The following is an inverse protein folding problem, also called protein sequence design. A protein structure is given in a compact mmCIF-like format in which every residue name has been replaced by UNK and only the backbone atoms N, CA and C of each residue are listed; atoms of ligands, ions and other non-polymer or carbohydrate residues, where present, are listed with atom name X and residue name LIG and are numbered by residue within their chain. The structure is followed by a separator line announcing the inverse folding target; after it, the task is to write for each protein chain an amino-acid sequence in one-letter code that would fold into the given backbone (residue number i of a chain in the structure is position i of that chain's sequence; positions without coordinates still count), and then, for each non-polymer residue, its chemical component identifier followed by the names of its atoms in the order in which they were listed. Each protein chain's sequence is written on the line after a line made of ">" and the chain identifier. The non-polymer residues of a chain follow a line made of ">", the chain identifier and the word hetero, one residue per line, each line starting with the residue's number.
data_IF_402830787827
#
_entry.id   IF_402830787827
#
_cell.length_a   1.000
_cell.length_b   1.000
_cell.length_c   1.000
_cell.angle_alpha   90.00
_cell.angle_beta   90.00
_cell.angle_gamma   90.00
#
_symmetry.space_group_name_H-M   'P 1'
#
loop_
_entity.id
_entity.type
_entity.pdbx_description
1 polymer ?
#
# COMPACT_ATOMS: atom_id res chain seq x y z
N UNK A 1 12.92 34.07 -22.65
CA UNK A 1 12.30 32.10 -22.82
C UNK A 1 13.49 31.79 -22.73
N UNK A 2 14.39 31.20 -21.66
CA UNK A 2 15.87 30.37 -21.83
C UNK A 2 15.02 29.22 -21.89
N UNK A 3 14.74 28.28 -23.27
CA UNK A 3 15.14 26.75 -23.73
C UNK A 3 15.88 26.27 -23.01
N UNK A 4 15.14 25.49 -21.57
CA UNK A 4 16.32 24.51 -21.14
C UNK A 4 16.25 22.66 -21.69
N UNK A 5 17.48 22.33 -22.34
CA UNK A 5 17.83 21.29 -23.12
C UNK A 5 17.85 20.32 -22.39
N UNK A 6 16.85 19.40 -21.60
CA UNK A 6 16.70 18.22 -20.85
C UNK A 6 17.35 17.10 -21.22
N UNK A 7 18.28 16.84 -22.30
CA UNK A 7 19.24 15.65 -22.83
C UNK A 7 20.10 15.80 -22.32
N UNK A 8 20.74 16.81 -21.73
CA UNK A 8 22.14 17.21 -20.82
C UNK A 8 22.08 16.45 -19.40
N UNK A 9 20.89 16.24 -18.65
CA UNK A 9 20.15 15.72 -17.24
C UNK A 9 21.00 14.54 -17.17
N UNK A 10 22.16 14.49 -16.49
CA UNK A 10 22.74 13.01 -15.93
C UNK A 10 21.99 11.88 -15.61
N UNK A 11 21.74 11.31 -16.12
CA UNK A 11 20.93 10.20 -15.41
C UNK A 11 20.89 9.13 -14.81
N UNK A 12 21.48 9.28 -13.41
CA UNK A 12 21.76 8.09 -12.50
C UNK A 12 21.00 7.41 -12.80
N UNK A 13 21.27 6.10 -12.61
CA UNK A 13 20.50 4.75 -12.47
C UNK A 13 20.09 4.86 -10.98
N UNK A 14 18.93 5.32 -10.72
CA UNK A 14 18.57 4.97 -9.69
C UNK A 14 17.99 3.47 -9.09
N UNK A 15 19.08 2.54 -8.35
CA UNK A 15 18.57 1.71 -7.33
C UNK A 15 17.18 1.34 -6.74
N UNK A 16 16.34 1.46 -7.60
CA UNK A 16 15.10 1.29 -6.59
C UNK A 16 14.57 0.13 -6.08
N UNK A 17 15.01 -1.13 -5.89
CA UNK A 17 14.81 -2.45 -5.94
C UNK A 17 15.11 -3.20 -5.48
N UNK A 18 16.42 -2.72 -4.15
CA UNK A 18 16.31 -3.59 -3.23
C UNK A 18 16.24 -3.55 -1.65
N UNK A 19 16.08 -2.13 -1.32
CA UNK A 19 15.74 -1.86 -0.02
C UNK A 19 14.24 -2.88 0.61
N UNK A 20 13.23 -3.01 -0.34
CA UNK A 20 11.77 -3.12 -0.11
C UNK A 20 11.37 -4.91 0.58
N UNK A 21 12.92 -5.66 -0.02
CA UNK A 21 12.78 -7.19 0.08
C UNK A 21 13.88 -7.46 1.83
N UNK A 22 13.95 -6.30 2.76
CA UNK A 22 14.47 -6.91 4.12
C UNK A 22 13.25 -7.87 4.84
N UNK A 23 14.30 -8.85 5.58
CA UNK A 23 13.21 -9.43 6.85
C UNK A 23 12.44 -8.69 7.42
N UNK A 24 12.64 -7.37 7.66
CA UNK A 24 12.12 -6.33 8.56
C UNK A 24 10.90 -6.13 8.02
N UNK A 25 10.95 -5.24 6.57
CA UNK A 25 9.95 -4.91 6.02
C UNK A 25 8.79 -6.01 5.42
N UNK A 26 9.12 -7.29 5.28
CA UNK A 26 8.30 -8.49 5.13
C UNK A 26 8.05 -8.53 6.84
N UNK A 27 8.38 -8.67 7.66
CA UNK A 27 7.87 -8.83 9.11
C UNK A 27 6.29 -7.58 9.08
N UNK A 28 7.16 -6.27 9.04
CA UNK A 28 6.24 -5.30 8.68
C UNK A 28 4.94 -5.41 8.22
N UNK A 29 5.06 -5.77 6.88
CA UNK A 29 4.35 -5.78 5.74
C UNK A 29 3.09 -7.28 6.40
N UNK A 30 3.45 -8.17 6.98
CA UNK A 30 2.69 -9.41 7.63
C UNK A 30 2.00 -8.85 8.74
N UNK A 31 2.72 -8.19 9.39
CA UNK A 31 1.84 -7.52 10.94
C UNK A 31 0.96 -6.72 10.28
N UNK A 32 0.95 -5.81 9.43
CA UNK A 32 -0.04 -4.79 8.88
C UNK A 32 -1.24 -5.42 8.47
N UNK A 33 -1.26 -6.67 7.19
CA UNK A 33 -2.21 -7.78 6.56
C UNK A 33 -3.11 -8.20 8.02
N UNK A 34 -2.19 -8.71 9.26
CA UNK A 34 -2.99 -9.07 10.34
C UNK A 34 -3.56 -8.72 10.88
N UNK A 35 -3.00 -6.89 10.93
CA UNK A 35 -3.63 -6.31 11.66
C UNK A 35 -5.18 -5.66 10.67
N UNK A 36 -5.64 -6.11 9.72
CA UNK A 36 -6.80 -5.61 8.81
C UNK A 36 -7.90 -6.19 9.93
N UNK A 37 -8.99 -4.91 9.91
CA UNK A 37 -10.08 -5.46 10.45
C UNK A 37 -11.65 -5.43 9.71
N UNK A 38 -12.94 -6.42 9.70
CA UNK A 38 -13.73 -6.11 8.84
C UNK A 38 -14.21 -4.82 9.73
N UNK A 39 -15.17 -3.80 8.68
CA UNK A 39 -15.67 -2.37 9.23
C UNK A 39 -14.62 -1.07 8.88
N UNK A 40 -12.96 -1.57 8.54
CA UNK A 40 -12.64 -0.24 7.98
C UNK A 40 -12.56 -0.04 6.97
N UNK A 41 -12.28 1.04 6.34
CA UNK A 41 -12.23 1.89 5.46
C UNK A 41 -10.92 2.11 5.00
N UNK A 42 -10.71 2.09 3.04
CA UNK A 42 -9.59 1.91 2.75
C UNK A 42 -9.59 2.70 1.44
N UNK A 43 -8.74 3.60 1.15
CA UNK A 43 -8.57 4.30 -0.15
C UNK A 43 -7.30 3.23 -1.41
N UNK A 44 -7.55 2.22 -2.39
CA UNK A 44 -7.11 1.85 -3.09
C UNK A 44 -7.12 2.21 -4.47
N UNK A 45 -6.23 1.91 -5.10
CA UNK A 45 -5.61 2.09 -6.37
C UNK A 45 -5.68 0.91 -7.36
N UNK A 46 -6.58 0.44 -8.38
CA UNK A 46 -6.83 -0.75 -9.25
C UNK A 46 -7.45 -0.11 -10.16
N UNK A 47 -6.99 -1.02 -10.89
CA UNK A 47 -6.97 -0.67 -12.76
C UNK A 47 -7.55 0.49 -12.97
N UNK A 48 -5.87 1.19 -12.70
CA UNK A 48 -6.15 2.60 -13.20
C UNK A 48 -6.68 3.55 -12.12
N UNK A 49 -7.82 3.28 -11.39
CA UNK A 49 -9.20 4.30 -10.53
C UNK A 49 -8.57 4.46 -9.17
N UNK A 50 -9.01 5.49 -8.45
CA UNK A 50 -9.52 5.03 -7.12
C UNK A 50 -10.44 4.79 -6.56
N UNK A 51 -10.38 3.87 -5.66
CA UNK A 51 -11.88 3.51 -5.04
C UNK A 51 -11.61 3.29 -3.49
N UNK A 52 -12.55 3.56 -2.33
CA UNK A 52 -13.19 4.20 -1.19
C UNK A 52 -13.95 2.74 -1.53
N UNK A 53 -13.66 1.91 0.03
CA UNK A 53 -14.11 0.71 0.32
C UNK A 53 -14.00 0.20 1.56
N UNK A 54 -14.61 -0.49 2.12
CA UNK A 54 -14.79 -1.06 3.62
C UNK A 54 -14.59 -2.66 3.49
N UNK A 55 -13.66 -3.28 4.31
CA UNK A 55 -13.79 -4.59 4.70
C UNK A 55 -14.96 -4.94 5.27
N UNK A 56 -15.71 -6.42 3.98
CA UNK A 56 -16.44 -6.51 4.61
C UNK A 56 -16.77 -8.20 5.00
N UNK A 57 -15.57 -8.55 4.68
CA UNK A 57 -15.08 -10.16 5.31
C UNK A 57 -13.77 -10.50 4.71
N UNK A 58 -13.39 -11.00 5.67
CA UNK A 58 -11.69 -11.57 5.39
C UNK A 58 -12.27 -12.91 5.62
N UNK A 59 -11.32 -14.04 4.51
CA UNK A 59 -11.18 -15.57 4.72
C UNK A 59 -10.41 -15.82 6.79
N UNK A 60 -10.99 -17.33 6.84
CA UNK A 60 -10.31 -17.54 8.09
C UNK A 60 -8.80 -17.66 7.98
N UNK A 61 -8.14 -18.29 6.60
CA UNK A 61 -6.61 -18.07 6.49
C UNK A 61 -5.71 -16.81 6.03
N UNK A 62 -7.23 -15.09 6.20
CA UNK A 62 -6.77 -14.50 5.85
C UNK A 62 -5.83 -14.08 4.24
N UNK A 63 -6.41 -15.17 3.42
CA UNK A 63 -5.88 -15.12 2.09
C UNK A 63 -6.42 -14.92 1.45
N UNK A 64 -8.17 -13.95 1.68
CA UNK A 64 -8.77 -13.26 0.60
C UNK A 64 -9.15 -12.05 1.59
N UNK A 65 -9.73 -10.57 0.99
CA UNK A 65 -10.48 -9.94 1.82
C UNK A 65 -11.65 -9.29 0.50
N UNK A 66 -12.53 -9.24 1.00
CA UNK A 66 -13.60 -8.57 0.63
C UNK A 66 -13.52 -7.42 0.77
N UNK A 67 -14.08 -6.15 0.11
CA UNK A 67 -14.00 -5.08 -0.01
C UNK A 67 -15.19 -4.84 -0.86
N UNK A 68 -16.26 -3.28 -0.30
CA UNK A 68 -17.28 -2.82 -0.53
C UNK A 68 -17.75 -1.72 -0.24
N UNK A 69 -17.45 -1.08 -1.61
CA UNK A 69 -17.64 0.38 -2.21
C UNK A 69 -19.05 1.19 -1.11
N UNK A 70 -18.87 2.61 -1.62
CA UNK A 70 -19.87 3.42 -1.32
C UNK A 70 -20.95 2.80 -2.46
N UNK A 71 -20.91 2.28 -3.39
CA UNK A 71 -21.92 2.14 -4.40
C UNK A 71 -22.56 0.22 -4.28
N UNK A 72 -23.16 0.21 -3.66
CA UNK A 72 -23.39 -1.03 -3.72
C UNK A 72 -23.60 -2.46 -4.17
N UNK A 73 -23.44 -1.88 -5.68
CA UNK A 73 -22.82 -3.06 -6.59
C UNK A 73 -21.13 -3.21 -6.99
N UNK A 74 -20.50 -2.12 -6.05
CA UNK A 74 -18.87 -1.54 -5.86
C UNK A 74 -18.58 -3.08 -5.21
N UNK A 75 -17.62 -4.26 -5.21
CA UNK A 75 -17.01 -4.94 -4.58
C UNK A 75 -15.77 -5.59 -5.38
N UNK A 76 -14.86 -5.81 -4.64
CA UNK A 76 -13.49 -6.20 -5.14
C UNK A 76 -13.00 -7.20 -4.17
N UNK A 77 -12.91 -8.44 -4.40
CA UNK A 77 -12.00 -9.49 -3.95
C UNK A 77 -10.59 -9.00 -4.01
N UNK A 78 -9.58 -9.33 -2.79
CA UNK A 78 -8.39 -8.96 -3.01
C UNK A 78 -7.34 -10.22 -2.53
N UNK A 79 -6.53 -10.64 -3.34
CA UNK A 79 -5.78 -11.44 -2.60
C UNK A 79 -4.82 -11.02 -1.28
N UNK A 80 -3.96 -12.04 -0.02
CA UNK A 80 -3.06 -11.49 0.43
C UNK A 80 -2.00 -10.48 -0.46
N UNK A 81 -1.41 -11.80 -1.62
CA UNK A 81 -0.27 -11.20 -2.15
C UNK A 81 -0.79 -9.87 -3.11
N UNK A 82 -1.64 -9.44 -3.69
CA UNK A 82 -2.38 -8.34 -4.45
C UNK A 82 -2.29 -7.02 -3.37
N UNK A 83 -2.74 -6.89 -1.63
CA UNK A 83 -2.63 -6.69 -1.03
C UNK A 83 -1.36 -5.97 -0.50
N UNK A 84 -0.28 -7.08 -0.72
CA UNK A 84 0.65 -7.02 -0.07
C UNK A 84 1.53 -6.18 -1.24
N UNK A 85 1.35 -6.71 -2.50
CA UNK A 85 1.67 -5.75 -3.42
C UNK A 85 1.02 -4.16 -3.37
N UNK A 86 -0.18 -4.03 -3.61
CA UNK A 86 -1.04 -2.37 -2.93
C UNK A 86 0.21 -1.70 -2.05
N UNK A 87 0.29 -1.76 -1.10
CA UNK A 87 0.91 -1.82 0.22
C UNK A 87 2.28 -1.81 -0.07
N UNK A 88 2.88 -2.08 -0.60
CA UNK A 88 4.46 -2.22 -1.18
C UNK A 88 4.61 -1.31 -2.05
N UNK A 89 3.67 -0.74 -2.69
CA UNK A 89 3.62 0.39 -3.77
C UNK A 89 2.90 1.44 -3.34
N UNK A 90 2.35 1.57 -2.11
CA UNK A 90 1.81 3.05 -1.51
C UNK A 90 0.30 2.70 -2.27
N UNK A 91 -0.50 1.78 -2.99
CA UNK A 91 -1.13 2.38 -3.64
C UNK A 91 -2.69 1.75 -2.70
N UNK A 92 -2.51 1.86 -1.62
CA UNK A 92 -3.59 1.79 -0.78
C UNK A 92 -3.15 2.38 0.89
N UNK A 93 -3.89 2.62 1.34
CA UNK A 93 -3.72 3.58 2.84
C UNK A 93 -5.23 3.31 3.54
N UNK A 94 -5.35 3.19 4.69
CA UNK A 94 -6.61 2.95 5.50
C UNK A 94 -7.16 4.64 6.17
N UNK A 95 -8.50 4.89 6.19
CA UNK A 95 -8.79 5.99 5.83
C UNK A 95 -9.53 5.91 7.91
N UNK A 96 -9.29 5.87 8.53
CA UNK A 96 -9.96 5.87 9.89
C UNK A 96 -8.50 6.07 10.61
N UNK A 97 -8.83 6.63 12.04
CA UNK A 97 -7.96 8.00 12.78
C UNK A 97 -6.79 6.94 13.28
N UNK A 98 -5.57 7.77 12.74
CA UNK A 98 -4.36 8.17 12.75
C UNK A 98 -3.46 7.06 14.18
N UNK A 99 -3.60 5.53 14.28
CA UNK A 99 -2.97 5.19 14.91
C UNK A 99 -2.15 4.09 14.37
N UNK A 100 -2.42 2.91 13.66
CA UNK A 100 -1.90 1.98 12.55
C UNK A 100 -1.25 2.63 11.57
N UNK A 101 -1.91 2.80 10.28
CA UNK A 101 -1.31 3.34 9.19
C UNK A 101 0.37 4.30 9.47
N UNK A 102 0.29 5.32 10.56
CA UNK A 102 1.17 6.27 10.70
C UNK A 102 2.69 5.25 10.85
N UNK A 103 2.16 4.90 12.05
CA UNK A 103 3.51 3.49 12.82
C UNK A 103 3.93 2.87 11.86
N UNK A 104 3.30 2.18 10.65
CA UNK A 104 4.12 1.16 9.60
C UNK A 104 4.72 2.14 8.39
N UNK A 105 4.15 3.29 8.26
CA UNK A 105 4.96 3.84 7.53
C UNK A 105 5.66 4.75 7.90
N UNK A 106 5.40 5.08 9.00
CA UNK A 106 6.74 6.47 9.90
C UNK A 106 8.12 4.98 10.08
N UNK A 107 8.01 3.88 10.64
CA UNK A 107 8.96 2.61 10.49
C UNK A 107 9.56 2.52 8.83
N UNK A 108 9.09 2.66 7.71
CA UNK A 108 9.20 1.93 6.83
C UNK A 108 10.73 3.46 6.14
N UNK A 109 9.35 4.34 6.65
CA UNK A 109 10.33 5.90 5.99
C UNK A 109 11.66 6.45 6.45
N UNK A 110 11.37 5.57 7.94
CA UNK A 110 12.65 5.78 8.93
C UNK A 110 13.76 4.57 8.68
N UNK A 111 13.52 3.80 8.49
CA UNK A 111 14.47 2.97 7.44
C UNK A 111 15.06 3.68 6.27
N UNK A 112 14.64 4.15 5.83
CA UNK A 112 15.00 5.18 4.65
C UNK A 112 15.63 5.99 4.68
N UNK A 113 15.76 6.77 6.12
CA UNK A 113 16.24 8.00 5.83
C UNK A 113 17.83 7.46 7.71
N UNK A 114 18.40 6.12 7.26
CA UNK A 114 19.07 5.42 8.45
C UNK A 114 20.62 4.88 7.64
N UNK A 115 20.12 5.31 6.11
CA UNK A 115 21.48 4.22 5.67
C UNK A 115 22.47 5.92 5.28
#
# INVERSE_FOLDING_TARGET
>A
STDVDRSELPTVPVQLYSEHDSPDARAALKHWIDGLQIGHWFHLFIQGNWHTAQIAWISEGRQYVLFVGRDPDERLSLTRKALEALLANGLITALEDDSVVQRAVDTLMSDLDGG
#
